data_IF_675717206506
#
_entry.id   IF_675717206506
#
_cell.length_a   1.000
_cell.length_b   1.000
_cell.length_c   1.000
_cell.angle_alpha   90.00
_cell.angle_beta   90.00
_cell.angle_gamma   90.00
#
_symmetry.space_group_name_H-M   'P 1'
#
loop_
_entity.id
_entity.type
_entity.pdbx_description
1 polymer ?
#
# COMPACT_ATOMS: atom_id res chain seq x y z
N UNK A 1 29.29 -19.52 -30.43
CA UNK A 1 28.11 -18.78 -30.04
C UNK A 1 27.40 -18.94 -28.70
N UNK A 2 27.46 -17.52 -28.13
CA UNK A 2 27.63 -17.43 -26.39
C UNK A 2 25.59 -17.04 -26.31
N UNK A 3 25.42 -17.79 -25.80
CA UNK A 3 23.61 -17.43 -25.47
C UNK A 3 23.85 -16.35 -24.46
N UNK A 4 22.90 -15.34 -24.81
CA UNK A 4 23.36 -13.79 -24.28
C UNK A 4 22.80 -14.29 -22.76
N UNK A 5 22.84 -13.76 -21.80
CA UNK A 5 22.32 -13.91 -20.25
C UNK A 5 21.12 -13.17 -20.80
N UNK A 6 20.10 -13.95 -19.93
CA UNK A 6 18.92 -13.43 -20.13
C UNK A 6 18.98 -12.35 -19.03
N UNK A 7 18.20 -11.29 -19.17
CA UNK A 7 17.95 -10.22 -18.65
C UNK A 7 17.12 -10.71 -17.44
N UNK A 8 17.79 -10.92 -16.53
CA UNK A 8 17.68 -10.98 -15.19
C UNK A 8 16.05 -10.50 -14.95
N UNK A 9 15.20 -11.55 -14.78
CA UNK A 9 13.86 -11.25 -14.41
C UNK A 9 13.11 -10.09 -13.89
N UNK A 10 13.18 -8.88 -14.25
CA UNK A 10 12.26 -8.07 -13.39
C UNK A 10 11.20 -8.70 -12.82
N UNK A 11 11.27 -9.49 -11.52
CA UNK A 11 10.21 -9.86 -10.79
C UNK A 11 9.20 -8.58 -10.41
N UNK A 12 8.18 -8.76 -11.99
CA UNK A 12 6.98 -7.73 -12.02
C UNK A 12 6.88 -6.95 -10.22
N UNK A 13 7.07 -5.72 -9.91
CA UNK A 13 6.70 -5.41 -8.65
C UNK A 13 5.28 -5.79 -8.80
N UNK A 14 4.74 -5.55 -7.07
CA UNK A 14 3.53 -5.70 -7.13
C UNK A 14 3.41 -4.79 -5.93
N UNK A 15 2.73 -4.05 -6.17
CA UNK A 15 2.15 -3.56 -4.93
C UNK A 15 0.78 -3.86 -4.38
N UNK A 16 0.83 -3.93 -3.07
CA UNK A 16 0.00 -4.28 -1.89
C UNK A 16 -0.14 -3.24 -0.85
N UNK A 17 -1.91 -2.86 -1.11
CA UNK A 17 -1.99 -1.84 -0.49
C UNK A 17 -3.74 -2.55 0.33
N UNK A 18 -3.64 -2.17 1.31
CA UNK A 18 -5.00 -2.14 2.10
C UNK A 18 -5.69 -0.53 2.13
N UNK A 19 -7.13 -0.23 2.22
CA UNK A 19 -7.99 0.73 1.81
C UNK A 19 -8.83 0.81 3.32
N UNK A 20 -9.51 1.79 3.64
CA UNK A 20 -10.43 1.97 4.22
C UNK A 20 -11.60 1.72 3.37
N UNK A 21 -13.05 1.18 3.82
CA UNK A 21 -14.10 1.05 3.27
C UNK A 21 -15.01 2.00 3.68
N UNK A 22 -16.10 2.78 2.64
CA UNK A 22 -16.10 1.95 1.56
C UNK A 22 -15.82 2.20 0.28
N UNK A 23 -15.07 1.21 -0.22
CA UNK A 23 -14.90 1.33 -2.21
C UNK A 23 -14.86 0.51 -2.77
N UNK A 24 -15.14 0.33 -4.14
CA UNK A 24 -15.70 -0.48 -5.06
C UNK A 24 -14.11 -0.85 -5.67
N UNK A 25 -14.27 -2.19 -6.15
CA UNK A 25 -13.48 -2.03 -7.58
C UNK A 25 -13.34 -1.17 -8.51
N UNK A 26 -14.03 -0.79 -9.15
CA UNK A 26 -14.31 0.59 -10.28
C UNK A 26 -13.79 1.62 -9.52
N UNK A 27 -14.38 2.23 -8.25
CA UNK A 27 -13.55 3.34 -7.99
C UNK A 27 -12.08 3.29 -7.66
N UNK A 28 -11.48 2.19 -7.43
CA UNK A 28 -10.12 2.31 -7.18
C UNK A 28 -9.49 2.27 -8.25
N UNK A 29 -10.18 1.30 -9.26
CA UNK A 29 -9.15 1.26 -10.74
C UNK A 29 -9.26 2.21 -11.25
N UNK A 30 -10.06 3.26 -11.11
CA UNK A 30 -10.29 4.89 -12.02
C UNK A 30 -9.56 5.97 -11.45
N UNK A 31 -9.07 5.85 -10.08
CA UNK A 31 -8.42 6.61 -9.54
C UNK A 31 -6.70 6.01 -9.60
N UNK A 32 -6.45 4.74 -9.13
CA UNK A 32 -5.22 4.00 -9.98
C UNK A 32 -5.00 4.53 -11.53
N UNK A 33 -5.95 4.43 -12.47
CA UNK A 33 -5.32 4.79 -13.67
C UNK A 33 -5.35 6.61 -13.61
N UNK A 34 -6.11 7.21 -13.32
CA UNK A 34 -5.84 8.56 -13.20
C UNK A 34 -4.66 9.05 -12.63
N UNK A 35 -3.77 8.24 -11.60
CA UNK A 35 -2.58 9.13 -10.94
C UNK A 35 -1.56 8.17 -11.70
N UNK A 36 -1.89 6.59 -12.03
CA UNK A 36 -0.71 6.38 -13.35
C UNK A 36 -0.41 6.67 -14.49
N UNK A 37 -1.63 6.95 -15.20
CA UNK A 37 -1.83 7.29 -16.67
C UNK A 37 -1.25 6.11 -17.35
N UNK A 38 -1.92 4.86 -16.62
CA UNK A 38 -1.89 3.58 -17.44
C UNK A 38 -3.70 2.98 -17.29
N UNK A 39 -3.66 2.26 -18.34
CA UNK A 39 -4.90 1.91 -18.34
C UNK A 39 -4.65 0.72 -17.20
N UNK A 40 -5.60 0.17 -15.85
CA UNK A 40 -5.92 -0.30 -15.32
C UNK A 40 -7.12 -0.97 -15.87
N UNK A 41 -6.45 -2.60 -15.83
CA UNK A 41 -7.50 -3.71 -15.42
C UNK A 41 -7.77 -4.93 -14.39
N UNK A 42 -8.93 -4.97 -14.42
CA UNK A 42 -9.19 -6.23 -13.42
C UNK A 42 -8.59 -7.27 -13.50
N UNK A 43 -7.71 -7.89 -12.43
CA UNK A 43 -7.00 -9.36 -12.75
C UNK A 43 -7.87 -10.23 -13.01
N UNK A 44 -7.81 -11.12 -14.22
CA UNK A 44 -8.62 -11.99 -14.83
C UNK A 44 -9.41 -11.79 -16.00
N UNK A 45 -9.26 -10.48 -16.38
CA UNK A 45 -10.02 -9.92 -18.36
C UNK A 45 -9.43 -10.82 -18.89
N UNK A 46 -9.97 -11.62 -20.16
CA UNK A 46 -9.19 -12.40 -21.08
C UNK A 46 -9.29 -11.77 -22.38
N UNK A 47 -9.45 -10.50 -21.91
CA UNK A 47 -9.62 -9.45 -22.80
C UNK A 47 -7.81 -9.11 -23.32
N UNK A 48 -8.04 -8.81 -24.65
CA UNK A 48 -6.44 -8.07 -24.95
C UNK A 48 -6.40 -6.57 -23.91
N UNK A 49 -4.97 -6.98 -23.65
CA UNK A 49 -4.69 -5.72 -22.80
C UNK A 49 -3.26 -4.90 -23.26
N UNK A 50 -3.33 -4.09 -23.02
CA UNK A 50 -2.28 -3.09 -23.45
C UNK A 50 -0.92 -3.29 -23.03
N UNK A 51 0.11 -3.19 -23.52
CA UNK A 51 1.63 -3.67 -22.75
C UNK A 51 1.95 -3.02 -21.63
N UNK A 52 1.36 -1.95 -21.43
CA UNK A 52 1.52 -0.91 -20.32
C UNK A 52 1.03 -1.20 -18.92
N UNK A 53 -0.41 -1.80 -19.20
CA UNK A 53 -1.74 -1.71 -18.85
C UNK A 53 -1.31 -2.45 -17.20
N UNK A 54 -1.96 -2.01 -15.99
CA UNK A 54 -1.56 -2.67 -14.64
C UNK A 54 -3.04 -3.91 -14.60
N UNK A 55 -2.70 -4.61 -13.94
CA UNK A 55 -3.48 -5.67 -13.34
C UNK A 55 -3.73 -5.09 -11.73
N UNK A 56 -5.03 -4.87 -11.40
CA UNK A 56 -5.63 -4.84 -10.54
C UNK A 56 -6.35 -5.95 -9.92
N UNK A 57 -6.26 -6.42 -8.96
CA UNK A 57 -7.19 -6.97 -8.15
C UNK A 57 -7.67 -5.93 -7.19
N UNK A 58 -8.94 -6.14 -6.73
CA UNK A 58 -9.34 -5.44 -5.57
C UNK A 58 -10.93 -6.30 -4.52
N UNK A 59 -10.50 -7.10 -3.32
CA UNK A 59 -11.45 -7.69 -2.88
C UNK A 59 -11.67 -6.81 -1.41
N UNK A 60 -12.28 -7.69 -0.63
CA UNK A 60 -13.12 -7.57 0.07
C UNK A 60 -12.63 -8.30 1.33
N UNK A 61 -12.20 -7.95 2.86
CA UNK A 61 -11.81 -8.59 3.83
C UNK A 61 -12.28 -8.18 5.38
N UNK A 62 -11.77 -7.57 6.04
CA UNK A 62 -11.59 -7.27 7.30
C UNK A 62 -11.01 -6.46 8.09
N UNK A 63 -11.46 -5.70 9.13
CA UNK A 63 -10.58 -4.61 10.20
C UNK A 63 -11.19 -3.37 9.25
N UNK A 64 -10.22 -2.42 9.95
CA UNK A 64 -10.31 -0.95 9.80
C UNK A 64 -9.99 -0.51 8.29
N UNK A 65 -8.92 -1.73 7.61
CA UNK A 65 -8.60 -1.21 6.25
C UNK A 65 -9.29 -2.49 5.66
N UNK A 66 -10.25 -2.88 5.18
CA UNK A 66 -10.83 -3.90 4.34
C UNK A 66 -10.69 -4.22 3.31
N UNK A 67 -10.59 -3.06 2.54
CA UNK A 67 -10.13 -2.98 1.00
C UNK A 67 -9.16 -3.03 0.79
N UNK A 68 -8.69 -5.08 0.15
CA UNK A 68 -7.37 -5.03 -0.23
C UNK A 68 -7.10 -4.86 -1.93
N UNK A 69 -5.56 -4.18 -2.10
CA UNK A 69 -5.93 -3.92 -3.57
C UNK A 69 -4.49 -4.05 -4.09
N UNK A 70 -4.04 -5.01 -5.12
CA UNK A 70 -3.13 -5.77 -5.68
C UNK A 70 -2.87 -5.09 -7.37
N UNK A 71 -1.67 -4.47 -7.05
CA UNK A 71 -1.54 -3.95 -8.19
C UNK A 71 -0.11 -4.66 -9.20
N UNK A 72 -0.46 -5.36 -10.08
CA UNK A 72 0.68 -6.13 -10.63
C UNK A 72 1.41 -5.58 -12.30
N UNK A 73 2.62 -5.34 -12.40
CA UNK A 73 2.77 -4.66 -13.15
C UNK A 73 3.12 -3.18 -13.19
N UNK A 74 3.36 -2.55 -12.08
CA UNK A 74 2.80 -0.99 -12.01
C UNK A 74 4.36 -0.30 -12.52
N UNK A 75 3.68 0.83 -13.01
CA UNK A 75 5.06 1.92 -13.88
C UNK A 75 6.35 1.90 -12.58
N UNK A 76 7.41 1.49 -13.39
CA UNK A 76 8.69 1.41 -12.19
C UNK A 76 8.65 2.84 -12.01
N UNK A 77 8.65 3.73 -13.50
CA UNK A 77 9.17 4.92 -12.83
C UNK A 77 8.63 6.22 -11.81
N UNK A 78 7.15 5.42 -11.33
CA UNK A 78 6.52 5.96 -10.01
C UNK A 78 6.33 5.27 -8.95
N UNK A 79 6.67 5.81 -7.90
CA UNK A 79 7.42 5.24 -6.71
C UNK A 79 5.98 5.02 -5.71
N UNK A 80 5.70 3.28 -5.27
CA UNK A 80 4.83 2.78 -4.79
C UNK A 80 4.16 3.90 -3.95
N UNK A 81 5.23 4.66 -3.04
CA UNK A 81 4.57 5.35 -2.04
C UNK A 81 3.76 6.66 -2.10
N UNK A 82 4.10 7.17 -3.31
CA UNK A 82 3.95 8.00 -4.22
C UNK A 82 2.14 8.14 -4.50
N UNK A 83 2.06 7.08 -5.33
CA UNK A 83 0.88 6.42 -5.90
C UNK A 83 -0.05 6.25 -4.58
N UNK A 84 0.25 5.55 -4.09
CA UNK A 84 -0.73 5.32 -2.77
C UNK A 84 -0.95 6.64 -2.10
N UNK A 85 -0.21 7.80 -2.02
CA UNK A 85 -0.73 9.15 -1.18
C UNK A 85 -1.45 9.66 -1.78
N UNK A 86 -0.91 9.74 -3.41
CA UNK A 86 -2.46 10.54 -4.42
C UNK A 86 -3.53 9.65 -4.20
N UNK A 87 -3.38 8.07 -4.51
CA UNK A 87 -4.82 7.50 -4.90
C UNK A 87 -5.55 8.02 -3.23
N UNK A 88 -4.91 7.86 -1.97
CA UNK A 88 -5.40 8.10 -0.64
C UNK A 88 -6.02 9.33 -0.71
N UNK A 89 -5.48 10.71 -1.43
CA UNK A 89 -5.94 11.84 -1.57
C UNK A 89 -7.04 11.74 -2.37
N UNK A 90 -7.04 11.47 -3.69
CA UNK A 90 -8.32 11.71 -4.31
C UNK A 90 -9.55 10.79 -4.15
N UNK A 91 -9.41 9.95 -3.31
CA UNK A 91 -10.37 9.22 -2.93
C UNK A 91 -10.95 9.65 -1.36
N UNK A 92 -10.28 10.58 -0.59
CA UNK A 92 -10.51 10.54 0.80
C UNK A 92 -10.33 9.56 1.54
N UNK A 93 -9.61 8.81 1.35
CA UNK A 93 -9.44 7.43 2.37
C UNK A 93 -8.32 6.99 2.46
N UNK A 94 -8.14 6.66 3.58
CA UNK A 94 -6.72 6.17 4.19
C UNK A 94 -6.39 4.95 3.58
N UNK A 95 -5.05 4.74 3.02
CA UNK A 95 -4.88 3.93 2.96
C UNK A 95 -3.26 3.25 3.56
N UNK A 96 -3.14 1.88 4.08
CA UNK A 96 -1.94 1.42 4.55
C UNK A 96 -1.03 0.35 3.28
N UNK A 97 0.01 0.24 3.09
CA UNK A 97 1.01 -0.33 2.93
C UNK A 97 2.36 -0.92 3.09
N UNK A 98 2.71 -1.49 3.21
CA UNK A 98 3.92 -2.17 3.71
C UNK A 98 5.19 -1.32 3.58
N UNK A 99 5.84 -1.03 4.53
CA UNK A 99 7.12 0.01 4.69
C UNK A 99 8.41 -0.81 4.18
N UNK A 100 9.30 -0.06 4.44
CA UNK A 100 10.44 -0.91 3.86
C UNK A 100 11.48 -1.66 5.12
N UNK A 101 10.90 -2.30 6.13
CA UNK A 101 11.24 -3.15 7.24
C UNK A 101 10.84 -4.34 7.23
N UNK A 102 11.10 -5.06 7.69
CA UNK A 102 10.86 -6.53 8.00
C UNK A 102 9.88 -7.05 9.33
N UNK A 103 8.96 -5.64 9.85
CA UNK A 103 8.68 -5.81 11.37
C UNK A 103 6.76 -5.77 10.89
N UNK A 104 6.10 -6.79 10.59
CA UNK A 104 4.91 -7.17 10.21
C UNK A 104 4.19 -6.14 10.47
N UNK A 105 3.88 -5.53 11.56
CA UNK A 105 3.23 -4.85 12.30
C UNK A 105 3.15 -3.46 12.16
N UNK A 106 4.53 -3.15 11.55
CA UNK A 106 4.51 -1.76 11.14
C UNK A 106 4.56 -1.66 9.41
N UNK A 107 4.13 -0.35 9.50
CA UNK A 107 3.22 0.49 7.91
C UNK A 107 3.31 1.39 7.56
N UNK A 108 3.27 2.18 6.32
CA UNK A 108 2.83 3.31 6.29
C UNK A 108 1.48 3.29 6.12
N UNK A 109 0.88 4.71 6.49
CA UNK A 109 -0.11 5.31 6.02
C UNK A 109 -0.16 6.17 5.44
N UNK A 110 -0.65 6.36 3.92
CA UNK A 110 -1.12 7.55 3.23
C UNK A 110 -2.92 7.85 3.76
N UNK A 111 -2.77 9.04 4.16
CA UNK A 111 -3.39 9.65 4.43
C UNK A 111 -4.68 10.45 3.90
N UNK A 112 -6.08 10.51 4.03
CA UNK A 112 -7.09 11.30 3.12
C UNK A 112 -6.69 12.39 2.45
N UNK A 113 -5.64 12.98 2.49
CA UNK A 113 -5.14 14.38 2.05
C UNK A 113 -3.70 14.19 1.45
N UNK A 114 -3.10 12.82 1.16
CA UNK A 114 -2.28 12.64 0.52
C UNK A 114 -0.77 12.46 1.74
N UNK A 115 -0.94 12.31 2.94
CA UNK A 115 0.16 12.55 3.20
C UNK A 115 0.92 11.42 3.95
N UNK A 116 1.89 10.36 3.63
CA UNK A 116 2.77 9.68 4.40
C UNK A 116 3.23 9.54 5.88
N UNK A 117 2.62 8.66 6.58
CA UNK A 117 3.02 8.60 8.17
C UNK A 117 3.31 6.82 8.35
N UNK A 118 4.51 6.54 9.25
CA UNK A 118 4.85 5.56 9.48
C UNK A 118 3.94 5.35 11.03
N UNK A 119 3.32 3.93 10.99
CA UNK A 119 2.33 3.38 11.93
C UNK A 119 2.22 2.12 12.27
N UNK A 120 1.82 1.54 13.55
CA UNK A 120 1.86 0.79 14.02
C UNK A 120 0.23 0.12 14.05
N UNK A 121 0.08 -1.39 13.55
CA UNK A 121 -1.44 -2.03 13.28
C UNK A 121 -0.78 -3.48 13.92
N UNK A 122 -2.20 -3.44 14.64
CA UNK A 122 -2.49 -4.73 14.94
C UNK A 122 -3.10 -5.34 13.70
N UNK A 123 -2.46 -6.77 13.46
CA UNK A 123 -2.43 -8.05 12.70
C UNK A 123 -3.17 -9.23 13.00
N UNK A 124 -4.13 -9.45 12.47
CA UNK A 124 -4.83 -10.71 13.09
C UNK A 124 -5.53 -11.88 12.06
N UNK A 125 -4.21 -12.87 11.77
CA UNK A 125 -4.52 -14.02 10.75
C UNK A 125 -6.77 -14.28 11.37
N UNK A 126 -7.17 -14.37 10.51
CA UNK A 126 -8.70 -15.15 10.57
C UNK A 126 -9.29 -15.66 9.18
N UNK A 127 -10.29 -16.49 9.34
CA UNK A 127 -11.01 -17.58 8.48
C UNK A 127 -11.29 -16.40 7.41
N UNK A 128 -11.32 -15.26 6.87
CA UNK A 128 -11.67 -14.30 6.19
C UNK A 128 -9.99 -13.29 5.44
N UNK A 129 -8.95 -13.84 6.39
CA UNK A 129 -8.04 -13.49 5.76
C UNK A 129 -7.32 -12.33 7.48
N UNK A 130 -6.59 -11.77 7.21
CA UNK A 130 -5.73 -10.74 7.58
C UNK A 130 -6.56 -9.33 8.47
N UNK A 131 -6.59 -9.34 9.32
CA UNK A 131 -7.87 -7.86 10.19
C UNK A 131 -6.03 -6.92 10.54
N UNK A 132 -6.74 -5.82 10.00
CA UNK A 132 -5.76 -4.63 10.14
C UNK A 132 -6.43 -4.18 11.15
N UNK A 133 -6.05 -3.58 12.46
CA UNK A 133 -6.93 -2.87 13.49
C UNK A 133 -6.10 -2.38 14.48
N UNK A 134 -6.47 -1.14 14.88
CA UNK A 134 -5.48 -0.25 16.13
C UNK A 134 -4.64 0.34 15.57
N UNK A 135 -4.58 1.54 14.60
CA UNK A 135 -3.90 2.20 14.03
C UNK A 135 -3.16 3.20 14.97
N UNK A 136 -1.76 3.06 15.27
CA UNK A 136 -1.42 3.75 16.06
C UNK A 136 0.03 4.69 14.89
N UNK A 137 -0.01 6.13 15.62
CA UNK A 137 1.20 6.79 14.75
C UNK A 137 2.52 6.08 15.58
N UNK A 138 3.26 5.91 14.68
CA UNK A 138 5.06 5.41 14.79
C UNK A 138 5.47 6.39 15.04
N UNK A 139 5.77 6.90 16.41
CA UNK A 139 6.58 7.66 17.53
C UNK A 139 7.90 7.75 18.19
N UNK A 140 9.01 8.53 18.02
CA UNK A 140 9.81 7.91 18.90
C UNK A 140 9.58 7.41 20.24
N UNK A 141 8.50 8.31 20.60
CA UNK A 141 7.66 8.22 22.07
C UNK A 141 7.43 7.12 22.81
N UNK A 142 6.58 6.22 21.54
CA UNK A 142 6.43 5.25 21.72
C UNK A 142 7.07 3.78 22.64
N UNK A 143 6.63 3.39 23.90
CA UNK A 143 7.39 2.36 24.31
C UNK A 143 7.64 1.17 23.06
N UNK A 144 6.55 0.96 22.33
CA UNK A 144 7.19 0.00 21.36
C UNK A 144 8.20 0.58 20.44
N UNK A 145 8.02 1.28 19.78
CA UNK A 145 9.01 1.73 18.72
C UNK A 145 10.19 1.71 19.57
N UNK A 146 10.11 2.44 20.70
CA UNK A 146 11.56 2.39 21.53
C UNK A 146 12.02 1.14 21.92
N UNK A 147 11.38 -0.11 21.98
CA UNK A 147 12.05 -1.43 22.68
C UNK A 147 12.35 -2.15 20.62
N UNK A 148 11.99 -1.78 19.55
CA UNK A 148 11.99 -2.31 18.65
C UNK A 148 13.32 -1.62 17.38
N UNK A 149 14.11 -1.68 17.37
CA UNK A 149 15.45 -1.09 16.84
C UNK A 149 15.55 -0.74 15.28
N UNK A 150 14.56 -1.55 14.52
CA UNK A 150 14.42 -1.23 13.55
C UNK A 150 13.34 -0.31 12.65
N UNK A 151 12.86 -0.03 13.98
CA UNK A 151 11.52 1.47 13.20
C UNK A 151 12.73 2.59 13.22
N UNK A 152 14.27 3.31 13.59
CA UNK A 152 14.93 4.10 13.17
C UNK A 152 15.88 3.42 11.94
N UNK A 153 15.75 2.70 11.15
CA UNK A 153 16.51 2.26 10.29
C UNK A 153 15.50 2.58 8.62
N UNK A 154 14.42 2.26 9.33
CA UNK A 154 13.56 2.83 8.16
C UNK A 154 13.49 4.16 7.18
N UNK A 155 13.63 4.16 6.04
CA UNK A 155 13.32 5.58 5.48
C UNK A 155 11.98 6.64 5.67
N UNK A 156 10.83 6.25 6.63
CA UNK A 156 10.33 6.45 7.22
C UNK A 156 10.31 6.50 8.56
N UNK A 157 11.14 7.21 8.78
CA UNK A 157 11.73 7.45 10.20
C UNK A 157 10.75 8.04 11.03
N UNK A 158 10.37 7.66 12.56
CA UNK A 158 9.41 7.98 13.30
C UNK A 158 9.02 9.03 14.08
N UNK A 159 7.60 9.56 13.71
CA UNK A 159 7.03 10.78 13.65
C UNK A 159 8.00 11.58 14.82
N UNK A 160 8.48 12.63 14.72
CA UNK A 160 8.62 13.28 16.17
C UNK A 160 7.62 14.06 16.75
N UNK A 161 7.00 14.41 15.69
CA UNK A 161 5.53 15.20 16.20
C UNK A 161 4.26 14.28 16.49
N UNK A 162 3.73 13.79 17.88
CA UNK A 162 3.03 13.21 18.35
C UNK A 162 1.83 14.00 17.26
N UNK A 163 0.82 13.44 16.53
CA UNK A 163 -0.16 13.75 16.04
C UNK A 163 -1.21 14.46 17.22
N UNK A 164 -1.90 14.93 17.36
CA UNK A 164 -3.42 15.27 17.88
C UNK A 164 -4.10 14.31 17.17
N UNK A 165 -5.02 13.16 17.79
CA UNK A 165 -5.23 12.34 17.24
C UNK A 165 -7.25 13.20 16.72
N UNK A 166 -7.09 13.78 16.02
CA UNK A 166 -8.26 14.16 15.57
C UNK A 166 -9.45 13.15 15.59
N UNK A 167 -10.48 13.27 16.55
CA UNK A 167 -11.33 12.44 16.52
C UNK A 167 -12.29 12.28 15.80
#
# INVERSE_FOLDING_TARGET
MAIPPDPIGQGSAIWNWHAEAPLTPSVVMRALSAITGCAVVPLGDDGYLPDDAILCDVWAGIGEFPVAIDCYAPPSELAEAVAAAEVAALLRRRILLADDTLIPDRHVLATADGTLRPVHVDVVETDDGEARTNVRPCTGHDAWCRQRVPCQQSRWTPDRVVPGLAA
#
